data_IF_142414047577
#
_entry.id   IF_142414047577
#
_cell.length_a   1.000
_cell.length_b   1.000
_cell.length_c   1.000
_cell.angle_alpha   90.00
_cell.angle_beta   90.00
_cell.angle_gamma   90.00
#
_symmetry.space_group_name_H-M   'P 1'
#
loop_
_entity.id
_entity.type
_entity.pdbx_description
1 polymer ?
#
# COMPACT_ATOMS: atom_id res chain seq x y z
N UNK A 1 -24.87 -0.01 17.04
CA UNK A 1 -24.27 0.94 16.18
C UNK A 1 -23.18 0.32 14.76
N UNK A 2 -23.77 0.55 13.66
CA UNK A 2 -23.14 -0.41 12.41
C UNK A 2 -21.09 0.71 12.51
N UNK A 3 -20.36 -0.23 12.58
CA UNK A 3 -18.79 -0.13 12.36
C UNK A 3 -19.24 0.59 10.94
N UNK A 4 -19.06 1.65 10.60
CA UNK A 4 -18.59 1.98 9.29
C UNK A 4 -17.65 1.25 9.26
N UNK A 5 -17.35 0.19 7.97
CA UNK A 5 -15.80 -0.16 8.23
C UNK A 5 -14.86 0.65 7.49
N UNK A 6 -13.92 0.58 8.44
CA UNK A 6 -12.93 1.90 9.16
C UNK A 6 -12.13 1.45 7.27
N UNK A 7 -11.95 2.02 6.67
CA UNK A 7 -10.93 2.30 5.21
C UNK A 7 -9.80 1.42 5.27
N UNK A 8 -9.31 0.76 6.58
CA UNK A 8 -8.29 -0.04 6.68
C UNK A 8 -9.04 -1.23 6.12
N UNK A 9 -10.40 -1.72 5.88
CA UNK A 9 -10.47 -2.61 5.10
C UNK A 9 -10.80 -2.82 3.64
N UNK A 10 -10.66 -1.31 2.98
CA UNK A 10 -10.30 -1.52 1.96
C UNK A 10 -8.69 -1.92 1.60
N UNK A 11 -7.59 -0.89 2.72
CA UNK A 11 -6.49 -1.53 2.67
C UNK A 11 -6.40 -2.47 2.56
N UNK A 12 -6.99 -3.60 3.83
CA UNK A 12 -5.94 -5.25 3.59
C UNK A 12 -6.41 -5.70 2.80
N UNK A 13 -7.92 -5.54 1.83
CA UNK A 13 -8.12 -6.01 0.73
C UNK A 13 -7.29 -5.98 -0.29
N UNK A 14 -6.69 -4.71 -1.08
CA UNK A 14 -5.32 -4.63 -1.66
C UNK A 14 -4.22 -5.12 -1.24
N UNK A 15 -4.06 -4.99 0.38
CA UNK A 15 -2.71 -5.64 0.59
C UNK A 15 -2.61 -7.61 0.59
N UNK A 16 -3.69 -8.14 0.72
CA UNK A 16 -3.56 -9.69 0.53
C UNK A 16 -4.60 -10.01 -0.92
N UNK A 17 -4.23 -9.05 -1.77
CA UNK A 17 -4.66 -8.93 -3.12
C UNK A 17 -6.25 -9.91 -3.26
N UNK A 18 -7.07 -9.45 -2.53
CA UNK A 18 -8.35 -9.94 -2.73
C UNK A 18 -9.08 -9.24 -4.27
N UNK A 19 -9.76 -10.58 -4.69
CA UNK A 19 -10.38 -10.36 -6.33
C UNK A 19 -11.11 -9.20 -6.43
N UNK A 20 -11.56 -9.05 -7.68
CA UNK A 20 -11.96 -7.42 -8.07
C UNK A 20 -13.72 -7.17 -7.20
N UNK A 21 -14.10 -8.23 -7.42
CA UNK A 21 -15.35 -8.24 -6.71
C UNK A 21 -15.59 -7.64 -4.99
N UNK A 22 -14.54 -8.38 -4.54
CA UNK A 22 -14.54 -7.65 -2.69
C UNK A 22 -14.28 -5.97 -3.06
N UNK A 23 -12.94 -5.88 -4.18
CA UNK A 23 -13.16 -4.21 -3.83
C UNK A 23 -14.52 -3.22 -4.14
N UNK A 24 -15.22 -4.14 -5.22
CA UNK A 24 -16.34 -3.48 -5.80
C UNK A 24 -16.83 -3.64 -4.22
N UNK A 25 -17.44 -4.83 -3.60
CA UNK A 25 -18.58 -4.75 -2.91
C UNK A 25 -17.82 -3.74 -1.42
N UNK A 26 -16.62 -3.73 -1.27
CA UNK A 26 -16.07 -2.83 -0.21
C UNK A 26 -16.85 -1.09 -0.38
N UNK A 27 -16.49 -1.02 -1.99
CA UNK A 27 -16.65 0.32 -2.28
C UNK A 27 -18.12 0.50 -2.82
N UNK A 28 -18.91 -0.39 -2.97
CA UNK A 28 -20.78 -0.21 -2.79
C UNK A 28 -20.99 -0.25 -1.11
N UNK A 29 -20.20 -0.48 -0.37
CA UNK A 29 -20.48 -0.41 1.15
C UNK A 29 -20.07 1.10 1.49
N UNK A 30 -20.08 1.99 0.69
CA UNK A 30 -19.43 3.58 0.81
C UNK A 30 -17.91 3.27 1.33
N UNK A 31 -17.29 2.37 1.34
CA UNK A 31 -16.07 2.75 1.76
C UNK A 31 -15.01 3.93 1.27
N UNK A 32 -14.48 4.58 1.05
CA UNK A 32 -13.89 5.78 0.45
C UNK A 32 -12.62 5.34 0.22
N UNK A 33 -12.71 5.17 -1.34
CA UNK A 33 -11.57 4.93 -2.10
C UNK A 33 -10.25 5.52 -1.88
N UNK A 34 -9.89 7.04 -1.32
CA UNK A 34 -9.46 7.57 -1.20
C UNK A 34 -8.70 7.93 0.44
N UNK A 35 -9.26 7.29 1.30
CA UNK A 35 -8.60 7.26 2.68
C UNK A 35 -7.43 6.82 3.10
N UNK A 36 -6.39 7.58 3.77
CA UNK A 36 -5.33 7.44 3.68
C UNK A 36 -5.19 6.74 5.00
N UNK A 37 -4.31 5.81 4.79
CA UNK A 37 -3.64 4.86 6.08
C UNK A 37 -2.84 5.48 6.76
N UNK A 38 -3.42 5.94 8.09
CA UNK A 38 -3.50 6.64 9.34
C UNK A 38 -2.83 5.94 10.37
N UNK A 39 -1.83 5.47 10.83
CA UNK A 39 -1.67 4.68 12.51
C UNK A 39 -1.72 5.79 13.09
N UNK A 40 -2.34 5.31 14.51
CA UNK A 40 -2.29 6.26 15.51
C UNK A 40 -0.70 6.42 15.93
N UNK A 41 0.32 7.23 16.35
CA UNK A 41 1.15 7.58 16.40
C UNK A 41 1.98 6.64 17.79
N UNK A 42 1.14 6.45 18.70
CA UNK A 42 0.72 5.63 19.91
C UNK A 42 1.06 3.97 19.35
N UNK A 43 0.69 3.66 18.72
CA UNK A 43 0.45 2.12 18.16
C UNK A 43 1.89 1.56 18.14
N UNK A 44 1.95 0.45 18.89
CA UNK A 44 3.33 -0.24 19.00
C UNK A 44 3.84 -1.01 17.44
N UNK A 45 2.69 -1.09 16.80
CA UNK A 45 2.76 -1.25 15.24
C UNK A 45 3.65 -0.07 14.89
N UNK A 46 3.46 0.99 15.23
CA UNK A 46 4.09 2.31 14.36
C UNK A 46 5.30 1.99 15.01
N UNK A 47 5.85 1.92 15.79
CA UNK A 47 7.51 1.41 16.69
C UNK A 47 8.24 0.60 15.60
N UNK A 48 7.23 -0.62 15.58
CA UNK A 48 7.52 -1.55 14.68
C UNK A 48 8.15 -1.08 13.19
N UNK A 49 7.17 -0.54 12.35
CA UNK A 49 7.02 0.10 11.21
C UNK A 49 8.06 1.26 10.82
N UNK A 50 8.29 2.18 11.62
CA UNK A 50 9.53 3.04 12.17
C UNK A 50 10.63 2.25 12.81
N UNK A 51 10.69 1.63 12.74
CA UNK A 51 12.14 0.71 12.80
C UNK A 51 12.47 -0.07 11.20
N UNK A 52 11.38 -0.75 10.63
CA UNK A 52 11.99 -1.16 9.37
C UNK A 52 12.31 -0.62 8.56
N UNK A 53 11.40 1.11 8.81
CA UNK A 53 11.98 2.12 7.65
C UNK A 53 13.34 2.66 7.45
N UNK A 54 13.71 2.61 8.70
CA UNK A 54 14.81 2.66 9.20
C UNK A 54 16.26 2.26 8.18
N UNK A 55 16.46 0.77 7.78
CA UNK A 55 17.80 0.90 6.12
C UNK A 55 17.29 1.63 5.19
N UNK A 56 15.90 1.60 4.92
CA UNK A 56 15.69 1.91 3.22
C UNK A 56 16.05 3.48 3.84
N UNK A 57 16.09 4.15 5.07
CA UNK A 57 16.09 5.63 4.98
C UNK A 57 17.86 5.92 5.08
N UNK A 58 18.43 5.15 5.64
CA UNK A 58 20.04 5.24 6.38
C UNK A 58 20.88 4.79 4.73
N UNK A 59 20.81 3.65 4.30
CA UNK A 59 21.29 2.75 3.55
C UNK A 59 20.56 2.41 2.28
N UNK A 60 19.67 2.91 1.60
CA UNK A 60 19.26 2.71 0.15
C UNK A 60 18.78 1.45 0.23
N UNK A 61 18.58 1.09 1.78
CA UNK A 61 18.19 -0.41 1.93
C UNK A 61 17.28 -0.99 1.09
N UNK A 62 16.92 -1.40 -0.84
CA UNK A 62 16.01 -1.68 -1.50
C UNK A 62 14.43 -3.26 -0.81
N UNK A 63 14.32 -3.24 0.22
CA UNK A 63 14.27 -4.73 0.66
C UNK A 63 12.73 -4.21 0.79
N UNK A 64 11.50 -4.92 0.04
CA UNK A 64 10.27 -5.18 -0.39
C UNK A 64 9.67 -4.43 1.38
N UNK A 65 10.35 -4.90 2.51
CA UNK A 65 9.15 -4.40 3.42
C UNK A 65 9.87 -3.60 4.35
N UNK A 66 11.43 -3.02 3.83
CA UNK A 66 11.90 -1.63 4.53
C UNK A 66 11.25 -0.49 3.35
N UNK A 67 11.24 -0.74 2.12
CA UNK A 67 10.41 -0.05 1.42
C UNK A 67 8.87 0.33 1.76
N UNK A 68 8.14 -0.62 1.85
CA UNK A 68 6.74 -0.64 2.49
C UNK A 68 6.85 0.33 3.63
N UNK A 69 7.39 -0.45 4.60
CA UNK A 69 7.69 0.24 5.79
C UNK A 69 7.40 1.94 5.87
N UNK A 70 8.08 2.26 4.82
CA UNK A 70 8.76 3.44 4.89
C UNK A 70 7.61 4.73 3.75
N UNK A 71 6.76 3.88 2.79
CA UNK A 71 6.08 4.44 2.14
C UNK A 71 4.22 4.68 2.22
N UNK A 72 4.02 3.26 2.90
CA UNK A 72 2.69 3.20 3.40
C UNK A 72 2.26 4.35 4.24
N UNK A 73 2.98 5.46 5.01
CA UNK A 73 2.46 6.19 5.76
C UNK A 73 1.45 7.23 4.99
N UNK A 74 0.11 7.28 4.83
CA UNK A 74 -0.97 8.29 4.48
C UNK A 74 -0.95 7.68 3.27
N UNK A 75 -0.69 6.27 2.95
CA UNK A 75 -0.98 5.82 1.23
C UNK A 75 -2.32 5.58 1.53
N UNK A 76 -2.68 5.49 0.19
CA UNK A 76 -4.51 5.31 -0.45
C UNK A 76 -4.30 4.22 -0.29
N UNK A 77 -5.66 3.47 -0.84
CA UNK A 77 -5.76 1.96 -1.29
C UNK A 77 -4.74 1.64 -2.56
N UNK A 78 -4.78 2.80 -3.33
CA UNK A 78 -4.72 2.69 -4.70
C UNK A 78 -2.91 2.49 -4.58
N UNK A 79 -2.12 3.28 -3.71
CA UNK A 79 -0.79 3.03 -3.28
C UNK A 79 -0.42 1.47 -2.64
N UNK A 80 -1.39 1.04 -1.77
CA UNK A 80 -1.26 -0.35 -1.26
C UNK A 80 -1.10 -1.36 -2.74
N UNK A 81 -2.68 -1.37 -3.41
CA UNK A 81 -2.30 -2.34 -4.55
C UNK A 81 -1.19 -2.05 -5.55
N UNK A 82 -0.83 -0.84 -6.04
CA UNK A 82 0.42 -0.81 -6.56
C UNK A 82 1.71 -0.88 -6.07
N UNK A 83 2.11 -1.28 -4.62
CA UNK A 83 2.68 -1.46 -3.87
C UNK A 83 2.93 -3.06 -3.74
N UNK A 84 2.14 -3.55 -3.81
CA UNK A 84 1.89 -4.99 -3.89
C UNK A 84 1.47 -5.94 -5.57
N UNK A 85 1.53 -4.86 -6.33
CA UNK A 85 1.26 -5.63 -7.77
C UNK A 85 0.05 -5.81 -7.70
N UNK A 86 -0.86 -5.33 -7.26
CA UNK A 86 -2.26 -6.06 -7.33
C UNK A 86 -3.31 -5.06 -8.46
N UNK A 87 -2.81 -5.65 -9.75
CA UNK A 87 -3.63 -4.88 -10.95
C UNK A 87 -5.35 -4.64 -10.95
N UNK A 88 -5.00 -5.72 -10.66
CA UNK A 88 -7.18 -6.22 -10.62
C UNK A 88 -8.25 -5.07 -9.35
N UNK A 89 -7.21 -4.97 -8.55
CA UNK A 89 -8.16 -4.47 -7.32
C UNK A 89 -7.37 -3.22 -7.49
N UNK A 90 -6.64 -2.78 -8.04
CA UNK A 90 -6.15 -1.15 -8.93
C UNK A 90 -6.94 -0.67 -9.99
N UNK A 91 -7.27 -1.45 -10.81
CA UNK A 91 -8.52 -1.38 -11.57
C UNK A 91 -9.99 -0.60 -10.98
N UNK A 92 -10.50 -1.84 -10.01
CA UNK A 92 -11.61 -2.02 -9.31
C UNK A 92 -11.73 -0.32 -8.21
N UNK A 93 -10.21 -0.24 -7.85
CA UNK A 93 -10.11 1.32 -7.01
C UNK A 93 -10.25 2.84 -8.47
N UNK A 94 -9.60 2.62 -9.27
CA UNK A 94 -9.79 2.94 -10.33
C UNK A 94 -11.38 3.42 -10.99
N UNK A 95 -12.29 2.47 -10.99
CA UNK A 95 -13.29 2.60 -11.55
C UNK A 95 -14.40 3.36 -10.33
N UNK A 96 -13.91 2.72 -9.09
CA UNK A 96 -14.73 3.54 -7.78
C UNK A 96 -14.37 4.68 -7.64
N UNK A 97 -13.71 5.71 -8.31
CA UNK A 97 -12.86 6.99 -7.98
C UNK A 97 -11.82 7.35 -7.17
N UNK A 98 -10.89 6.68 -7.64
CA UNK A 98 -9.52 6.73 -6.69
C UNK A 98 -9.22 7.59 -7.46
N UNK A 99 -8.10 8.22 -6.45
CA UNK A 99 -7.48 9.55 -7.29
C UNK A 99 -5.70 8.76 -7.58
N UNK A 100 -5.33 8.81 -9.07
CA UNK A 100 -3.71 8.55 -9.12
C UNK A 100 -2.64 9.35 -8.87
N UNK A 101 -3.19 10.58 -8.76
CA UNK A 101 -2.99 11.82 -8.61
C UNK A 101 -2.41 12.09 -7.05
N UNK A 102 -3.04 11.72 -6.18
CA UNK A 102 -2.97 11.96 -4.92
C UNK A 102 -1.86 11.71 -4.12
N UNK A 103 -0.43 12.05 -3.99
CA UNK A 103 0.46 11.59 -3.15
C UNK A 103 0.47 10.78 -1.48
N UNK A 104 1.00 10.04 -1.46
CA UNK A 104 0.89 9.82 -0.02
C UNK A 104 1.69 10.73 0.73
N UNK A 105 1.67 10.21 2.13
CA UNK A 105 2.38 11.31 3.30
C UNK A 105 4.08 10.87 2.85
N UNK A 106 4.29 10.73 1.75
CA UNK A 106 6.01 10.73 1.88
C UNK A 106 6.45 11.28 -0.17
N UNK A 107 4.73 12.00 -0.08
CA UNK A 107 5.02 12.58 -1.61
C UNK A 107 4.98 11.48 -2.59
N UNK A 108 5.14 10.65 -2.48
CA UNK A 108 5.37 9.20 -4.00
C UNK A 108 3.58 9.15 -4.12
N UNK A 109 3.44 9.48 -5.65
CA UNK A 109 2.31 8.75 -6.35
C UNK A 109 1.95 7.29 -6.62
N UNK A 110 1.08 7.06 -6.95
CA UNK A 110 0.59 5.46 -6.70
C UNK A 110 1.39 4.80 -8.03
N UNK A 111 1.60 5.24 -9.12
CA UNK A 111 2.44 5.06 -10.00
C UNK A 111 4.13 5.21 -9.96
N UNK A 112 4.47 5.98 -9.35
CA UNK A 112 5.58 5.57 -8.85
C UNK A 112 5.96 4.58 -7.95
N UNK A 113 5.17 4.07 -7.10
CA UNK A 113 5.31 2.84 -6.12
C UNK A 113 5.22 2.11 -6.81
N UNK A 114 4.70 1.76 -8.04
CA UNK A 114 4.14 0.80 -8.85
C UNK A 114 5.42 0.46 -9.26
N UNK A 115 6.17 1.68 -10.19
CA UNK A 115 7.59 1.42 -10.88
C UNK A 115 9.06 0.73 -9.38
N UNK A 116 9.07 1.64 -8.72
CA UNK A 116 10.07 1.45 -7.70
C UNK A 116 9.67 -0.20 -6.76
N UNK A 117 8.73 -0.87 -6.50
CA UNK A 117 8.41 -1.39 -5.97
C UNK A 117 8.29 -2.99 -6.86
N UNK A 118 7.99 -3.04 -8.76
CA UNK A 118 8.42 -3.59 -9.72
C UNK A 118 9.65 -4.04 -9.29
N UNK A 119 10.61 -3.03 -9.45
CA UNK A 119 12.04 -3.17 -9.49
C UNK A 119 12.89 -4.37 -8.41
N UNK A 120 11.84 -3.96 -7.10
CA UNK A 120 12.33 -4.75 -5.85
C UNK A 120 11.81 -6.14 -6.32
N UNK A 121 10.78 -6.72 -6.58
CA UNK A 121 9.87 -7.64 -6.98
C UNK A 121 11.28 -8.42 -7.78
N UNK A 122 11.59 -7.74 -8.80
CA UNK A 122 12.87 -8.38 -9.65
C UNK A 122 14.37 -8.76 -9.09
N UNK A 123 14.61 -8.07 -8.59
CA UNK A 123 15.83 -7.74 -7.97
C UNK A 123 15.80 -8.80 -6.70
N UNK A 124 14.91 -8.94 -6.08
CA UNK A 124 14.61 -10.07 -5.06
C UNK A 124 15.05 -11.41 -5.37
N UNK A 125 14.13 -11.44 -6.70
CA UNK A 125 13.95 -12.73 -7.39
C UNK A 125 15.36 -12.89 -7.88
N UNK A 126 16.03 -11.83 -8.37
CA UNK A 126 17.43 -12.34 -8.84
C UNK A 126 18.72 -12.28 -7.42
N UNK A 127 18.53 -11.54 -6.37
CA UNK A 127 19.41 -11.70 -5.28
C UNK A 127 19.11 -13.08 -4.35
N UNK A 128 18.60 -13.81 -4.64
CA UNK A 128 17.22 -15.04 -4.10
C UNK A 128 18.38 -16.57 -4.97
N UNK A 129 18.92 -16.02 -5.89
CA UNK A 129 20.07 -16.94 -6.62
C UNK A 129 21.24 -16.73 -6.96
N UNK A 130 21.77 -16.44 -5.87
CA UNK A 130 23.51 -16.43 -5.37
C UNK A 130 23.44 -17.37 -4.46
N UNK A 131 23.91 -18.60 -5.14
CA UNK A 131 24.90 -19.85 -4.40
C UNK A 131 26.05 -19.31 -4.45
#
# INVERSE_FOLDING_TARGET
AGAVPDGTALHTATTFGCGRDTVRVLLEARCCPNERLTYRWSCPIHMIFMAMALPHRLWGASGFLSAWAYHQHGATPLHVAAMHGQVDAGIALLEGGAREDEPNGRGAAAADLAVAFRVQHHEAFRGSFKF
#
